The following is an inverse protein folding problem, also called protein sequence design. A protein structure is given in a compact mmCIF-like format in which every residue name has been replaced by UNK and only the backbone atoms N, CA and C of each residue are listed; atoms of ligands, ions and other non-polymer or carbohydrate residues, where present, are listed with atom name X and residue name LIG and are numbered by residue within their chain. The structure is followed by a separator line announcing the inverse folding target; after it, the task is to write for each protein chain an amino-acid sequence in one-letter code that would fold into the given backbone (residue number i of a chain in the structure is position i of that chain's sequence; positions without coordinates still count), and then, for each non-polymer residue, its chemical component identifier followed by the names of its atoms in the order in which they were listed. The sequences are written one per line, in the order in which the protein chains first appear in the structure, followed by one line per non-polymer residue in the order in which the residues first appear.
data_IF_237215954210
#
_entry.id   IF_237215954210
#
_cell.length_a   1.000
_cell.length_b   1.000
_cell.length_c   1.000
_cell.angle_alpha   90.00
_cell.angle_beta   90.00
_cell.angle_gamma   90.00
#
_symmetry.space_group_name_H-M   'P 1'
#
loop_
_entity.id
_entity.type
_entity.pdbx_description
1 polymer ?
#
# COMPACT_ATOMS: atom_id res chain seq x y z
N UNK A 1 -0.03 20.97 55.19
CA UNK A 1 0.19 22.25 53.98
C UNK A 1 0.63 21.52 52.91
N UNK A 2 -0.27 21.54 52.20
CA UNK A 2 -0.34 20.52 50.89
C UNK A 2 0.48 21.51 49.82
N UNK A 3 1.41 20.82 48.81
CA UNK A 3 1.78 21.29 47.76
C UNK A 3 1.62 20.34 46.74
N UNK A 4 0.24 20.30 46.30
CA UNK A 4 -0.24 19.81 44.77
C UNK A 4 0.74 19.72 43.79
N UNK A 5 1.56 18.59 43.06
CA UNK A 5 2.69 18.67 41.79
C UNK A 5 1.75 19.11 40.89
N UNK A 6 1.75 20.30 40.49
CA UNK A 6 1.32 21.26 39.51
C UNK A 6 1.44 20.46 38.38
N UNK A 7 -0.26 19.47 37.41
CA UNK A 7 -0.24 18.59 36.68
C UNK A 7 -0.62 19.80 35.28
N UNK A 8 0.73 19.94 34.93
CA UNK A 8 1.08 20.75 33.55
C UNK A 8 0.01 19.83 32.61
N UNK A 9 -0.96 20.96 31.48
CA UNK A 9 -1.67 20.59 30.53
C UNK A 9 -0.95 19.39 29.95
N UNK A 10 -1.64 18.27 29.40
CA UNK A 10 -1.17 17.19 28.49
C UNK A 10 -1.08 18.08 26.82
N UNK A 11 -0.48 18.51 26.42
CA UNK A 11 -0.70 19.05 25.25
C UNK A 11 -1.70 17.99 24.13
N UNK A 12 -2.48 18.54 23.97
CA UNK A 12 -4.02 18.27 23.42
C UNK A 12 -3.95 18.31 21.59
N UNK A 13 -2.47 17.20 21.40
CA UNK A 13 -1.91 17.17 20.04
C UNK A 13 -2.06 15.71 19.44
N UNK A 14 -2.31 15.77 18.29
CA UNK A 14 -2.44 13.96 17.63
C UNK A 14 -0.97 13.70 17.58
N UNK A 15 -0.73 13.41 18.35
CA UNK A 15 0.34 12.43 18.36
C UNK A 15 1.59 12.05 17.52
N UNK A 16 2.49 12.94 17.88
CA UNK A 16 3.44 12.62 16.41
C UNK A 16 3.33 11.29 15.19
N UNK A 17 2.90 10.26 15.94
CA UNK A 17 2.85 8.76 15.06
C UNK A 17 1.18 9.20 14.45
N UNK A 18 0.51 9.70 14.60
CA UNK A 18 -1.10 9.84 14.03
C UNK A 18 -0.69 11.23 12.85
N UNK A 19 0.34 11.51 12.77
CA UNK A 19 0.70 12.66 11.57
C UNK A 19 2.00 11.67 10.60
N UNK A 20 1.83 10.59 11.31
CA UNK A 20 3.05 9.99 9.92
C UNK A 20 2.05 8.63 9.61
N UNK A 21 1.37 8.45 9.89
CA UNK A 21 0.89 7.49 9.69
C UNK A 21 -0.44 7.36 8.25
N UNK A 22 -0.83 9.23 8.11
CA UNK A 22 -1.81 9.51 7.04
C UNK A 22 -1.19 9.61 5.62
N UNK A 23 0.62 9.88 6.07
CA UNK A 23 1.22 10.05 4.31
C UNK A 23 2.01 8.63 4.35
N UNK A 24 2.27 7.85 5.29
CA UNK A 24 2.71 6.53 4.99
C UNK A 24 1.32 6.06 4.17
N UNK A 25 0.58 6.04 4.50
CA UNK A 25 -0.73 5.10 3.72
C UNK A 25 -0.83 6.15 2.53
N UNK A 26 -0.86 7.01 2.39
CA UNK A 26 -1.24 7.88 1.04
C UNK A 26 -0.49 6.99 0.08
N UNK A 27 1.31 7.28 0.44
CA UNK A 27 2.28 6.57 -0.50
C UNK A 27 1.61 5.18 -0.63
N UNK A 28 1.40 4.24 0.24
CA UNK A 28 1.39 3.58 -0.26
C UNK A 28 -0.05 2.80 -1.05
N UNK A 29 -1.25 3.52 -1.10
CA UNK A 29 -2.52 3.95 -1.30
C UNK A 29 -1.89 4.76 -3.05
N UNK A 30 -1.52 5.38 -3.06
CA UNK A 30 -0.87 5.65 -4.68
C UNK A 30 -0.29 4.67 -5.61
N UNK A 31 0.69 3.92 -4.55
CA UNK A 31 1.59 2.73 -4.96
C UNK A 31 0.61 1.39 -5.61
N UNK A 32 0.07 1.37 -4.54
CA UNK A 32 -1.19 0.19 -5.18
C UNK A 32 -2.29 0.52 -5.87
N UNK A 33 -2.28 2.13 -6.08
CA UNK A 33 -3.41 2.32 -7.79
C UNK A 33 -2.25 2.15 -8.60
N UNK A 34 -1.18 2.62 -8.89
CA UNK A 34 -0.15 2.59 -10.35
C UNK A 34 -0.12 0.98 -10.53
N UNK A 35 0.46 0.50 -9.68
CA UNK A 35 0.42 -1.01 -9.34
C UNK A 35 -0.44 -1.89 -9.98
N UNK A 36 -1.35 -1.78 -9.56
CA UNK A 36 -2.45 -2.79 -9.64
C UNK A 36 -3.17 -1.74 -10.93
N UNK A 37 -3.22 -0.82 -11.84
CA UNK A 37 -3.80 -0.19 -13.37
C UNK A 37 -2.46 -0.71 -13.46
N UNK A 38 -1.26 -1.04 -13.60
CA UNK A 38 -0.59 -1.14 -14.72
C UNK A 38 -0.33 -2.75 -15.01
N UNK A 39 -0.87 -3.26 -13.89
CA UNK A 39 -0.98 -4.80 -14.26
C UNK A 39 -2.00 -5.50 -14.40
N UNK A 40 -2.90 -4.32 -14.29
CA UNK A 40 -4.83 -4.70 -15.12
C UNK A 40 -4.57 -4.31 -16.49
N UNK A 41 -3.28 -3.78 -17.36
CA UNK A 41 -3.17 -2.95 -18.61
C UNK A 41 -2.46 -3.69 -18.79
N UNK A 42 -1.68 -4.91 -18.47
CA UNK A 42 -0.40 -5.67 -18.63
C UNK A 42 -1.24 -6.99 -19.21
N UNK A 43 -2.13 -7.34 -18.68
CA UNK A 43 -3.22 -8.47 -18.60
C UNK A 43 -4.35 -8.30 -19.61
N UNK A 44 -4.54 -7.32 -19.25
CA UNK A 44 -6.39 -7.30 -20.22
C UNK A 44 -5.61 -6.48 -21.59
N UNK A 45 -4.30 -5.63 -21.76
CA UNK A 45 -4.36 -5.20 -23.32
C UNK A 45 -3.28 -6.11 -23.59
N UNK A 46 -1.74 -6.14 -22.95
CA UNK A 46 -0.57 -6.15 -23.56
C UNK A 46 -0.38 -7.93 -23.65
N UNK A 47 -1.58 -8.70 -23.05
CA UNK A 47 -1.15 -10.13 -23.29
C UNK A 47 -2.64 -10.55 -24.40
N UNK A 48 -3.72 -9.92 -24.28
CA UNK A 48 -4.23 -10.19 -25.92
C UNK A 48 -3.38 -9.36 -27.02
N UNK A 49 -2.62 -8.44 -26.58
CA UNK A 49 -2.21 -8.08 -28.17
C UNK A 49 -0.97 -8.88 -28.63
N UNK A 50 -0.30 -9.53 -27.52
CA UNK A 50 0.55 -10.67 -27.37
C UNK A 50 0.15 -11.74 -28.49
N UNK A 51 -0.86 -12.10 -28.04
CA UNK A 51 -1.86 -13.64 -28.48
C UNK A 51 -2.40 -13.67 -30.06
N UNK A 52 -3.03 -12.40 -30.22
CA UNK A 52 -3.93 -12.00 -31.11
C UNK A 52 -3.00 -11.32 -32.41
N UNK A 53 -1.95 -10.53 -32.37
CA UNK A 53 -1.35 -9.62 -32.81
C UNK A 53 0.43 -9.77 -33.00
N UNK A 54 0.69 -10.98 -32.27
CA UNK A 54 1.86 -11.53 -31.93
C UNK A 54 3.01 -10.28 -31.96
N UNK A 55 2.84 -9.33 -30.84
CA UNK A 55 3.10 -8.15 -30.50
C UNK A 55 3.79 -8.20 -29.18
N UNK A 56 4.75 -8.57 -28.82
CA UNK A 56 5.19 -8.87 -27.34
C UNK A 56 5.86 -7.68 -27.19
N UNK A 57 6.06 -6.50 -27.51
CA UNK A 57 7.02 -5.12 -26.63
C UNK A 57 6.13 -4.30 -25.94
N UNK A 58 4.89 -4.30 -25.85
CA UNK A 58 3.82 -4.08 -24.82
C UNK A 58 4.17 -4.63 -23.24
N UNK A 59 4.04 -6.51 -23.41
CA UNK A 59 4.53 -6.87 -22.75
C UNK A 59 5.52 -6.81 -21.99
N UNK A 60 6.82 -6.48 -22.36
CA UNK A 60 8.02 -6.01 -22.31
C UNK A 60 8.22 -4.79 -21.51
N UNK A 61 7.93 -4.01 -22.22
CA UNK A 61 7.76 -2.82 -21.79
C UNK A 61 6.81 -2.63 -20.40
N UNK A 62 5.81 -3.09 -20.07
CA UNK A 62 4.87 -2.88 -19.11
C UNK A 62 5.59 -3.85 -18.40
N UNK A 63 5.76 -4.63 -18.43
CA UNK A 63 6.17 -5.60 -17.43
C UNK A 63 7.82 -5.38 -16.93
N UNK A 64 8.60 -5.02 -17.72
CA UNK A 64 9.76 -4.02 -16.87
C UNK A 64 9.08 -3.37 -16.19
N UNK A 65 8.53 -2.45 -16.09
CA UNK A 65 7.63 -1.57 -15.51
C UNK A 65 7.11 -1.80 -13.91
N UNK A 66 6.20 -2.38 -14.30
CA UNK A 66 5.45 -3.35 -13.47
C UNK A 66 6.68 -4.11 -12.87
N UNK A 67 7.86 -4.86 -12.71
CA UNK A 67 8.43 -5.56 -11.68
C UNK A 67 9.04 -4.23 -10.88
N UNK A 68 9.61 -3.26 -11.48
CA UNK A 68 10.09 -2.69 -10.66
C UNK A 68 8.84 -1.31 -10.29
N UNK A 69 8.05 -1.16 -10.44
CA UNK A 69 6.98 -0.32 -9.48
C UNK A 69 6.57 -1.15 -8.51
N UNK A 70 6.42 -2.59 -8.92
CA UNK A 70 6.35 -3.37 -8.14
C UNK A 70 7.13 -3.52 -6.95
N UNK A 71 8.42 -3.64 -6.82
CA UNK A 71 9.54 -3.63 -5.83
C UNK A 71 9.27 -2.53 -4.48
N UNK A 72 8.96 -0.66 -5.69
CA UNK A 72 8.82 0.13 -5.11
C UNK A 72 7.65 0.03 -4.02
N UNK A 73 6.13 -0.28 -3.96
CA UNK A 73 5.59 -0.71 -3.92
C UNK A 73 5.72 -1.21 -2.30
N UNK A 74 6.69 -2.74 -2.69
CA UNK A 74 6.71 -3.16 -0.84
C UNK A 74 7.39 -2.57 -0.23
N UNK A 75 8.18 -1.73 -0.58
CA UNK A 75 8.96 -0.81 0.04
C UNK A 75 8.04 0.24 0.97
N UNK A 76 7.05 0.79 0.50
CA UNK A 76 5.74 1.66 0.75
C UNK A 76 4.90 0.73 1.91
N UNK A 77 4.30 -0.41 1.42
CA UNK A 77 4.10 -1.39 1.85
C UNK A 77 4.30 -1.65 3.56
N UNK A 78 5.70 -2.01 3.26
CA UNK A 78 6.99 -2.52 4.41
C UNK A 78 6.97 -1.16 5.07
N UNK A 79 7.09 0.08 4.72
CA UNK A 79 7.01 1.00 5.68
C UNK A 79 5.77 0.88 6.22
N UNK A 80 4.28 1.14 5.57
CA UNK A 80 3.62 0.88 6.33
C UNK A 80 3.10 -0.02 7.54
N UNK A 81 3.64 -1.13 7.12
CA UNK A 81 3.18 -2.32 7.67
C UNK A 81 4.05 -2.26 9.23
N UNK A 82 5.27 -1.68 9.10
CA UNK A 82 6.31 -1.69 10.39
C UNK A 82 5.20 -0.46 11.40
N UNK A 83 5.30 0.51 10.56
CA UNK A 83 4.80 1.98 11.54
C UNK A 83 3.15 1.48 12.59
N UNK A 84 1.77 0.69 11.21
CA UNK A 84 1.20 -0.02 11.78
C UNK A 84 0.83 -1.59 12.48
N UNK A 85 1.94 -1.80 11.99
CA UNK A 85 2.12 -3.36 13.00
C UNK A 85 1.77 -4.33 12.43
N UNK A 86 1.27 -4.22 11.47
CA UNK A 86 0.15 -5.43 10.68
C UNK A 86 1.32 -7.25 11.30
N UNK A 87 0.16 -7.65 10.91
CA UNK A 87 0.31 -9.30 11.01
C UNK A 87 1.22 -9.97 10.08
N UNK A 88 1.82 -11.16 9.70
CA UNK A 88 2.51 -11.37 8.80
C UNK A 88 1.57 -12.01 7.86
N UNK A 89 -0.29 -12.20 8.42
CA UNK A 89 -0.93 -11.95 7.66
C UNK A 89 -1.49 -11.08 6.52
N UNK A 90 -1.48 -9.84 7.18
CA UNK A 90 -1.68 -9.00 6.24
C UNK A 90 -0.63 -8.04 5.47
N UNK A 91 0.65 -8.99 5.71
CA UNK A 91 1.87 -8.58 4.98
C UNK A 91 1.79 -9.41 3.44
N UNK A 92 1.58 -11.00 3.96
CA UNK A 92 1.58 -11.80 2.63
C UNK A 92 0.16 -11.52 2.01
N UNK A 93 -1.36 -11.02 2.40
CA UNK A 93 -1.86 -10.87 1.73
C UNK A 93 -2.27 -9.73 0.44
N UNK A 94 -1.20 -8.98 1.15
CA UNK A 94 -0.72 -7.37 0.65
C UNK A 94 0.51 -7.91 -0.59
N UNK A 95 1.08 -8.49 -0.76
CA UNK A 95 1.77 -8.90 -1.18
C UNK A 95 1.37 -9.66 -2.51
N UNK A 96 0.88 -10.59 -2.23
CA UNK A 96 -0.21 -11.64 -3.07
C UNK A 96 -1.42 -10.95 -4.20
N UNK A 97 -1.94 -9.56 -3.34
CA UNK A 97 -2.79 -8.44 -3.89
C UNK A 97 -1.98 -7.85 -4.71
N UNK A 98 -0.86 -7.26 -5.00
CA UNK A 98 0.16 -6.96 -5.96
C UNK A 98 0.35 -7.95 -7.11
N UNK A 99 0.22 -8.66 -7.01
CA UNK A 99 0.26 -9.76 -8.10
C UNK A 99 -0.84 -10.27 -8.91
N UNK A 100 -1.98 -10.17 -8.10
CA UNK A 100 -3.06 -10.61 -9.02
C UNK A 100 -3.85 -9.29 -9.59
N UNK A 101 -4.15 -9.14 -10.64
CA UNK A 101 -5.18 -8.19 -10.79
C UNK A 101 -6.68 -8.27 -9.93
N UNK A 102 -6.70 -6.88 -9.77
CA UNK A 102 -7.77 -6.23 -8.91
C UNK A 102 -7.84 -6.56 -7.93
N UNK A 103 -7.14 -7.37 -7.22
CA UNK A 103 -7.13 -7.94 -5.67
C UNK A 103 -6.12 -6.72 -5.10
N UNK A 104 -5.42 -5.84 -5.63
CA UNK A 104 -5.00 -4.77 -5.70
C UNK A 104 -5.68 -3.71 -4.72
N UNK A 105 -7.16 -3.77 -5.56
CA UNK A 105 -7.90 -2.85 -5.09
C UNK A 105 -8.34 -2.85 -3.92
N UNK A 106 -8.56 -4.21 -3.70
CA UNK A 106 -9.51 -4.77 -2.55
C UNK A 106 -8.52 -4.74 -1.36
N UNK A 107 -6.97 -5.20 -1.39
CA UNK A 107 -6.34 -4.70 -0.38
C UNK A 107 -6.08 -3.41 -0.04
N UNK A 108 -6.00 -2.36 -1.21
CA UNK A 108 -5.81 -0.88 -0.64
C UNK A 108 -6.70 -0.76 0.30
N UNK A 109 -8.70 -0.98 -0.12
CA UNK A 109 -9.33 -0.73 0.53
C UNK A 109 -9.35 -1.05 2.01
N UNK A 110 -9.32 -2.32 1.96
CA UNK A 110 -8.84 -3.25 3.18
C UNK A 110 -7.92 -2.52 4.29
N UNK A 111 -6.70 -2.56 3.86
CA UNK A 111 -5.71 -1.62 4.39
C UNK A 111 -6.05 -0.37 4.63
N UNK A 112 -6.47 0.30 4.25
CA UNK A 112 -7.06 1.75 4.37
C UNK A 112 -8.35 2.12 5.18
N UNK A 113 -8.81 1.19 5.62
CA UNK A 113 -10.12 0.71 6.36
C UNK A 113 -10.10 0.46 8.08
N UNK A 114 -8.92 -0.78 7.67
CA UNK A 114 -8.20 -1.07 9.22
C UNK A 114 -7.20 -0.47 9.71
N UNK A 115 -6.45 0.79 9.03
CA UNK A 115 -5.56 2.01 9.30
C UNK A 115 -6.07 2.82 10.03
N UNK A 116 -7.39 3.44 9.13
CA UNK A 116 -7.89 4.31 10.02
C UNK A 116 -8.77 4.53 10.98
N UNK A 117 -9.16 2.87 10.86
CA UNK A 117 -10.01 1.98 12.48
C UNK A 117 -8.79 2.27 13.61
N UNK A 118 -7.12 2.10 12.99
CA UNK A 118 -6.66 1.60 14.76
C UNK A 118 -6.41 0.25 14.26
N UNK A 119 -7.14 -0.68 13.60
CA UNK A 119 -6.87 -1.90 13.60
C UNK A 119 -5.66 -2.50 13.48
N UNK A 120 -4.94 -3.75 13.41
CA UNK A 120 -3.96 -4.41 12.71
C UNK A 120 -4.11 -5.09 11.58
N UNK A 121 -3.58 -5.21 10.55
CA UNK A 121 -4.12 -5.85 9.50
C UNK A 121 -3.49 -7.31 9.27
#
# INVERSE_FOLDING_TARGET
MAAEPTTAPKPGGKTWEQRRIPAALLRYRVMAYVVGVLLAVLVLVAMPLKYLADEPRLVEVIGTLHGFLYAVFLLTAFDLALRARWTAKGILGVLLAGTVPFLSFVAERIVTRRTRAGERV
#
